data_IF_657058269882
#
_entry.id   IF_657058269882
#
_cell.length_a   1.000
_cell.length_b   1.000
_cell.length_c   1.000
_cell.angle_alpha   90.00
_cell.angle_beta   90.00
_cell.angle_gamma   90.00
#
_symmetry.space_group_name_H-M   'P 1'
#
loop_
_entity.id
_entity.type
_entity.pdbx_description
1 polymer ?
#
# COMPACT_ATOMS: atom_id res chain seq x y z
N UNK A 1 6.51 15.92 -18.95
CA UNK A 1 6.83 15.31 -17.71
C UNK A 1 6.97 16.04 -16.32
N UNK A 2 8.64 16.98 -16.31
CA UNK A 2 8.25 17.71 -15.19
C UNK A 2 7.47 18.42 -14.60
N UNK A 3 6.69 19.07 -15.65
CA UNK A 3 5.94 19.79 -15.77
C UNK A 3 4.34 19.80 -15.12
N UNK A 4 3.92 18.37 -15.08
CA UNK A 4 2.97 18.39 -14.68
C UNK A 4 3.20 17.99 -13.27
N UNK A 5 4.13 17.55 -12.94
CA UNK A 5 4.59 17.40 -11.65
C UNK A 5 4.44 18.26 -10.49
N UNK A 6 5.16 19.30 -11.21
CA UNK A 6 5.25 21.10 -10.86
C UNK A 6 4.25 21.25 -10.42
N UNK A 7 2.72 20.99 -11.41
CA UNK A 7 1.51 21.08 -11.26
C UNK A 7 0.64 20.75 -10.19
N UNK A 8 0.32 19.54 -10.18
CA UNK A 8 0.04 18.78 -8.89
C UNK A 8 0.89 19.00 -7.58
N UNK A 9 1.94 19.42 -7.46
CA UNK A 9 2.75 19.85 -6.13
C UNK A 9 2.09 21.40 -5.96
N UNK A 10 1.73 21.88 -6.67
CA UNK A 10 1.52 23.44 -6.46
C UNK A 10 -0.01 23.43 -6.15
N UNK A 11 -0.81 22.39 -6.98
CA UNK A 11 -2.58 22.34 -6.29
C UNK A 11 -2.79 21.70 -5.21
N UNK A 12 -1.78 20.31 -4.48
CA UNK A 12 -1.31 20.38 -3.47
C UNK A 12 -1.28 21.51 -2.03
N UNK A 13 -0.56 22.18 -2.60
CA UNK A 13 0.28 23.23 -1.25
C UNK A 13 -1.21 24.41 -2.00
N UNK A 14 -2.10 24.58 -2.53
CA UNK A 14 -2.96 25.31 -2.52
C UNK A 14 -4.40 25.23 -1.75
N UNK A 15 -4.06 23.89 -2.14
CA UNK A 15 -5.23 22.86 -1.02
C UNK A 15 -4.86 23.47 0.73
N UNK A 16 -3.81 23.97 1.15
CA UNK A 16 -3.63 23.17 2.08
C UNK A 16 -3.71 25.21 2.57
N UNK A 17 -3.43 25.96 1.83
CA UNK A 17 -3.46 27.67 1.97
C UNK A 17 -5.03 28.00 1.93
N UNK A 18 -6.43 27.28 1.68
CA UNK A 18 -7.44 27.53 1.70
C UNK A 18 -7.91 28.10 3.50
N UNK A 19 -7.58 28.85 3.91
CA UNK A 19 -7.66 29.45 5.26
C UNK A 19 -9.53 30.39 4.38
N UNK A 20 -10.47 29.66 4.84
CA UNK A 20 -11.68 30.57 4.59
C UNK A 20 -12.01 31.55 5.53
N UNK A 21 -11.75 32.72 5.01
CA UNK A 21 -11.45 34.60 5.58
C UNK A 21 -13.03 34.60 5.17
N UNK A 22 -13.82 34.16 6.81
CA UNK A 22 -15.25 34.99 6.99
C UNK A 22 -16.43 33.98 6.95
N UNK A 23 -16.34 33.01 7.29
CA UNK A 23 -17.33 32.56 7.91
C UNK A 23 -17.47 32.17 9.72
N UNK A 24 -17.91 32.52 10.12
CA UNK A 24 -17.65 31.81 11.78
C UNK A 24 -18.21 30.75 11.45
N UNK A 25 -16.81 29.88 11.77
CA UNK A 25 -16.31 28.29 11.57
C UNK A 25 -18.03 27.55 12.61
N UNK A 26 -18.48 26.52 12.43
CA UNK A 26 -19.20 26.04 13.03
C UNK A 26 -18.55 25.22 14.09
N UNK A 27 -18.84 25.22 14.99
CA UNK A 27 -18.05 24.86 16.32
C UNK A 27 -19.02 23.53 16.45
N UNK A 28 -18.07 22.44 16.17
CA UNK A 28 -18.83 21.00 16.00
C UNK A 28 -18.15 20.35 17.64
N UNK A 29 -17.81 21.06 18.60
CA UNK A 29 -17.40 20.88 20.07
C UNK A 29 -16.23 19.38 19.70
N UNK A 30 -15.31 19.52 18.67
CA UNK A 30 -13.92 18.87 18.16
C UNK A 30 -13.03 19.82 19.27
N UNK A 31 -12.71 19.48 20.00
CA UNK A 31 -11.42 20.28 20.68
C UNK A 31 -10.54 19.66 20.92
N UNK A 32 -9.36 20.30 19.95
CA UNK A 32 -8.19 20.10 19.72
C UNK A 32 -7.04 20.09 20.89
N UNK A 33 -7.15 18.66 22.05
CA UNK A 33 -5.76 18.80 22.82
C UNK A 33 -4.84 18.27 22.49
N UNK A 34 -4.27 18.57 23.07
CA UNK A 34 -2.48 18.08 22.41
C UNK A 34 -2.51 16.55 23.02
N UNK A 35 -2.73 15.56 22.03
CA UNK A 35 -2.64 14.43 22.08
C UNK A 35 -1.02 13.26 22.00
N UNK A 36 -0.21 14.35 21.08
CA UNK A 36 0.74 14.10 20.99
C UNK A 36 1.83 15.57 21.02
N UNK A 37 3.19 15.91 21.98
CA UNK A 37 3.22 17.14 21.84
C UNK A 37 4.51 17.29 20.64
N UNK A 38 4.65 18.44 20.70
CA UNK A 38 6.02 18.61 19.29
C UNK A 38 7.01 18.10 20.51
N UNK A 39 8.06 18.09 19.22
CA UNK A 39 9.67 17.50 19.98
C UNK A 39 9.68 16.03 20.17
N UNK A 40 8.95 15.62 20.00
CA UNK A 40 8.71 14.05 20.47
C UNK A 40 9.26 13.29 18.74
N UNK A 41 9.45 12.21 19.01
CA UNK A 41 10.32 11.36 17.64
C UNK A 41 9.32 9.40 17.28
N UNK A 42 8.56 9.50 16.82
CA UNK A 42 8.12 8.16 17.10
C UNK A 42 9.08 7.39 15.82
N UNK A 43 9.05 6.28 16.25
CA UNK A 43 9.44 5.12 15.92
C UNK A 43 8.54 3.85 15.63
N UNK A 44 8.29 3.04 14.93
CA UNK A 44 7.33 2.12 13.91
C UNK A 44 7.25 1.35 13.18
N UNK A 45 6.27 0.63 13.18
CA UNK A 45 6.48 -0.61 11.68
C UNK A 45 5.41 -1.16 11.79
N UNK A 46 4.46 -1.84 10.65
CA UNK A 46 3.90 -2.53 10.34
C UNK A 46 4.51 -3.69 9.56
N UNK A 47 3.99 -5.28 10.01
CA UNK A 47 4.61 -6.41 9.21
C UNK A 47 3.12 -6.85 8.63
N UNK A 48 2.93 -7.63 7.82
CA UNK A 48 1.53 -8.27 7.19
C UNK A 48 2.02 -9.62 6.48
N UNK A 49 1.72 -10.56 6.37
CA UNK A 49 1.98 -12.06 6.22
C UNK A 49 0.71 -12.48 5.61
N UNK A 50 0.55 -12.93 4.61
CA UNK A 50 -0.73 -13.79 4.07
C UNK A 50 -0.47 -14.87 3.42
N UNK A 51 -0.92 -16.02 3.28
CA UNK A 51 -0.58 -16.96 2.27
C UNK A 51 -1.89 -17.78 1.88
N UNK A 52 -2.35 -18.34 1.18
CA UNK A 52 -3.66 -19.04 0.19
C UNK A 52 -3.04 -20.17 -0.54
N UNK A 53 -3.54 -21.43 0.24
CA UNK A 53 -3.56 -22.50 -0.54
C UNK A 53 -4.71 -23.26 -1.32
N UNK A 54 -4.00 -23.15 -2.78
CA UNK A 54 -5.68 -23.93 -3.26
C UNK A 54 -5.81 -25.06 -3.47
N UNK A 55 -6.34 -25.88 -3.15
CA UNK A 55 -6.44 -27.36 -3.47
C UNK A 55 -7.70 -27.64 -4.25
N UNK A 56 -7.83 -28.36 -6.09
CA UNK A 56 -8.71 -29.05 -6.29
C UNK A 56 -10.11 -27.98 -6.35
N UNK A 57 -9.52 -26.09 -6.14
CA UNK A 57 -10.71 -25.49 -6.05
C UNK A 57 -11.26 -25.75 -7.80
N UNK A 58 -13.01 -25.01 -7.70
CA UNK A 58 -13.56 -25.38 -8.73
C UNK A 58 -14.32 -24.01 -8.71
N UNK A 59 -13.82 -22.77 -9.98
CA UNK A 59 -14.61 -21.85 -9.75
C UNK A 59 -15.15 -21.34 -11.25
N UNK A 60 -16.57 -22.00 -11.47
CA UNK A 60 -17.01 -21.02 -12.65
C UNK A 60 -16.51 -22.58 -14.12
N UNK A 61 -16.08 -21.95 -15.02
CA UNK A 61 -15.13 -22.82 -15.68
C UNK A 61 -13.75 -22.95 -15.50
N UNK A 62 -13.37 -23.25 -14.36
CA UNK A 62 -12.07 -23.73 -14.03
C UNK A 62 -12.12 -24.91 -12.87
N UNK A 63 -11.47 -25.63 -13.71
CA UNK A 63 -11.19 -26.53 -12.95
C UNK A 63 -9.86 -27.39 -12.16
N UNK A 64 -9.75 -27.53 -11.47
CA UNK A 64 -8.70 -28.42 -10.36
C UNK A 64 -7.30 -27.22 -10.70
N UNK A 65 -7.85 -25.72 -9.97
CA UNK A 65 -6.83 -25.05 -9.76
C UNK A 65 -5.87 -25.81 -8.19
N UNK A 66 -4.62 -25.93 -8.49
CA UNK A 66 -3.65 -25.90 -7.47
C UNK A 66 -3.00 -24.88 -7.47
N UNK A 67 -2.49 -24.23 -6.68
CA UNK A 67 -1.48 -23.17 -6.11
C UNK A 67 -1.46 -22.67 -4.51
N UNK A 68 -0.24 -22.48 -4.43
CA UNK A 68 0.28 -21.40 -3.50
C UNK A 68 0.52 -20.28 -3.84
N UNK A 69 -0.08 -19.16 -2.95
CA UNK A 69 0.53 -18.00 -2.93
C UNK A 69 0.73 -17.38 -1.25
N UNK A 70 1.72 -16.30 -1.46
CA UNK A 70 1.62 -15.69 -0.17
C UNK A 70 2.72 -14.40 -0.39
N UNK A 71 2.19 -13.11 0.11
CA UNK A 71 2.72 -11.87 0.45
C UNK A 71 3.19 -11.91 1.93
N UNK A 72 4.42 -11.18 1.60
CA UNK A 72 5.08 -11.08 2.99
C UNK A 72 5.63 -9.40 2.70
N UNK A 73 4.82 -8.56 3.55
CA UNK A 73 5.63 -7.44 4.26
C UNK A 73 5.75 -7.03 5.21
N UNK A 74 7.68 -5.99 5.63
CA UNK A 74 7.71 -5.29 6.52
C UNK A 74 7.91 -3.82 5.81
N UNK A 75 7.38 -2.70 6.83
CA UNK A 75 7.56 -1.54 6.74
C UNK A 75 8.07 -0.72 7.89
N UNK A 76 9.27 -0.65 8.37
CA UNK A 76 9.87 0.25 9.31
C UNK A 76 9.86 1.47 9.05
N UNK A 77 8.95 2.69 9.81
CA UNK A 77 8.85 4.05 9.68
C UNK A 77 9.09 4.95 11.59
N UNK A 78 9.56 6.09 10.79
CA UNK A 78 10.13 7.14 11.98
C UNK A 78 9.57 8.59 11.58
N UNK A 79 8.97 9.04 12.69
CA UNK A 79 8.87 10.60 12.06
C UNK A 79 9.05 11.29 13.56
N UNK A 80 8.74 12.89 13.18
CA UNK A 80 9.08 13.84 13.98
C UNK A 80 7.73 15.02 14.37
N UNK A 81 7.75 15.09 15.04
CA UNK A 81 6.65 15.74 15.39
C UNK A 81 7.06 17.45 15.73
N UNK A 82 6.72 18.16 14.49
CA UNK A 82 7.15 19.21 14.61
C UNK A 82 6.44 20.57 15.09
N UNK A 83 4.87 19.99 15.10
CA UNK A 83 3.92 20.64 15.85
C UNK A 83 3.03 19.90 16.71
N UNK A 84 2.59 20.27 17.67
CA UNK A 84 1.29 19.49 18.65
C UNK A 84 0.56 18.76 17.54
N UNK A 85 0.66 17.45 17.87
CA UNK A 85 -0.43 16.37 17.04
C UNK A 85 0.01 16.45 15.26
N UNK A 86 1.25 16.95 15.05
CA UNK A 86 1.47 17.30 13.67
C UNK A 86 2.61 16.27 13.56
N UNK A 87 2.87 15.28 12.41
CA UNK A 87 4.32 15.08 12.46
C UNK A 87 4.92 14.43 10.86
N UNK A 88 5.57 15.04 10.58
CA UNK A 88 6.54 14.81 9.40
C UNK A 88 7.67 13.49 9.61
N UNK A 89 7.33 12.35 8.65
CA UNK A 89 8.02 10.88 8.40
C UNK A 89 8.64 10.36 7.05
N UNK A 90 9.29 8.69 7.32
CA UNK A 90 9.17 8.39 6.37
C UNK A 90 8.74 6.91 7.01
N UNK A 91 8.56 6.48 5.64
CA UNK A 91 8.56 4.75 5.63
C UNK A 91 9.31 3.88 4.66
N UNK A 92 10.08 3.01 4.91
CA UNK A 92 10.77 1.87 4.17
C UNK A 92 9.83 0.67 4.12
N UNK A 93 9.36 0.34 3.10
CA UNK A 93 8.73 -0.87 2.53
C UNK A 93 9.64 -1.91 1.83
N UNK A 94 9.24 -3.18 2.56
CA UNK A 94 9.93 -4.40 1.44
C UNK A 94 8.23 -5.36 1.23
N UNK A 95 7.87 -5.19 -0.07
CA UNK A 95 7.45 -6.39 0.03
C UNK A 95 7.39 -7.35 -0.91
N UNK A 96 7.35 -8.75 -0.71
CA UNK A 96 7.77 -10.10 -1.19
C UNK A 96 5.83 -10.94 -1.72
N UNK A 97 5.77 -10.61 -2.74
CA UNK A 97 4.73 -11.44 -3.80
C UNK A 97 5.15 -12.99 -4.55
N UNK A 98 4.67 -13.80 -3.83
CA UNK A 98 5.22 -15.45 -4.95
C UNK A 98 3.74 -16.00 -5.07
N UNK A 99 3.25 -16.72 -6.19
CA UNK A 99 2.56 -17.11 -7.01
C UNK A 99 3.02 -18.01 -7.43
N UNK A 100 1.89 -19.25 -6.83
CA UNK A 100 2.98 -20.95 -7.75
C UNK A 100 1.48 -21.18 -8.38
N UNK A 101 1.35 -21.76 -9.11
CA UNK A 101 -0.07 -22.00 -9.96
C UNK A 101 0.21 -23.65 -10.63
N UNK A 102 -0.37 -24.24 -10.01
CA UNK A 102 0.06 -26.00 -10.93
C UNK A 102 -0.76 -25.76 -11.99
N UNK A 103 -1.29 -27.06 -12.35
CA UNK A 103 -2.25 -26.93 -13.86
C UNK A 103 -3.78 -26.56 -13.69
N UNK A 104 -4.30 -25.65 -14.59
CA UNK A 104 -5.38 -25.12 -14.53
C UNK A 104 -6.03 -25.36 -15.73
N UNK A 105 -6.96 -26.04 -15.20
CA UNK A 105 -7.64 -26.86 -16.38
C UNK A 105 -9.01 -25.56 -16.89
N UNK A 106 -8.83 -25.33 -18.28
CA UNK A 106 -9.95 -24.46 -18.61
C UNK A 106 -10.97 -25.12 -19.87
N UNK A 107 -11.76 -25.65 -19.01
CA UNK A 107 -13.27 -25.92 -20.15
C UNK A 107 -14.39 -24.67 -20.35
N UNK A 108 -14.34 -24.63 -21.65
CA UNK A 108 -14.88 -23.69 -22.02
C UNK A 108 -16.19 -24.59 -22.85
N UNK A 109 -16.07 -25.58 -23.28
CA UNK A 109 -17.08 -26.80 -24.17
C UNK A 109 -16.90 -27.77 -23.79
N UNK A 110 -17.15 -29.07 -24.30
CA UNK A 110 -17.22 -30.15 -24.27
C UNK A 110 -16.11 -30.32 -25.32
N UNK A 111 -15.58 -30.04 -26.12
CA UNK A 111 -14.89 -29.74 -27.53
C UNK A 111 -13.32 -29.00 -27.03
N UNK A 112 -13.67 -28.05 -26.60
CA UNK A 112 -12.28 -27.11 -25.85
C UNK A 112 -12.21 -26.59 -24.49
N UNK A 113 -10.94 -27.60 -24.36
CA UNK A 113 -10.38 -27.38 -23.31
C UNK A 113 -8.89 -26.97 -23.13
N UNK A 114 -8.45 -25.80 -22.48
CA UNK A 114 -6.87 -25.38 -22.51
C UNK A 114 -6.32 -25.69 -20.96
N UNK A 115 -5.33 -26.38 -21.26
CA UNK A 115 -4.43 -26.46 -19.82
C UNK A 115 -3.24 -25.89 -19.72
N UNK A 116 -3.52 -24.85 -19.07
CA UNK A 116 -2.22 -24.00 -18.18
C UNK A 116 -1.19 -24.57 -17.41
N UNK A 117 -0.23 -24.63 -18.08
CA UNK A 117 0.77 -25.64 -17.72
C UNK A 117 1.76 -24.84 -16.44
N UNK A 118 1.48 -25.27 -15.33
CA UNK A 118 3.03 -24.51 -14.22
C UNK A 118 3.32 -22.89 -14.26
N UNK A 119 2.31 -21.93 -13.64
CA UNK A 119 2.67 -20.74 -13.66
C UNK A 119 3.69 -20.21 -12.45
N UNK A 120 4.63 -19.78 -12.20
CA UNK A 120 4.74 -19.02 -11.10
C UNK A 120 5.63 -17.43 -11.04
N UNK A 121 4.65 -16.66 -10.61
CA UNK A 121 5.73 -15.40 -10.43
C UNK A 121 5.95 -14.99 -8.73
N UNK A 122 6.82 -13.99 -9.26
CA UNK A 122 7.88 -13.54 -7.81
C UNK A 122 8.23 -12.29 -8.27
N UNK A 123 7.51 -11.63 -7.32
CA UNK A 123 7.43 -9.99 -7.34
C UNK A 123 8.35 -9.92 -6.19
N UNK A 124 9.32 -8.74 -6.20
CA UNK A 124 9.96 -7.93 -5.03
C UNK A 124 10.08 -6.52 -5.13
N UNK A 125 9.56 -6.13 -4.20
CA UNK A 125 9.45 -4.36 -4.45
C UNK A 125 9.90 -4.07 -3.21
N UNK A 126 10.43 -2.35 -3.12
CA UNK A 126 11.06 -1.78 -2.41
C UNK A 126 10.31 -0.98 -2.38
N UNK A 127 9.96 0.23 -1.36
CA UNK A 127 9.12 1.49 -1.21
C UNK A 127 9.60 2.33 -0.37
N UNK A 128 10.24 3.53 -0.99
CA UNK A 128 10.34 4.62 -0.26
C UNK A 128 9.06 5.62 -0.02
N UNK A 129 8.44 6.11 1.33
CA UNK A 129 7.22 7.11 1.57
C UNK A 129 7.51 7.77 2.36
N UNK A 130 7.63 9.04 1.66
CA UNK A 130 7.45 10.39 2.80
C UNK A 130 5.80 10.83 2.98
N UNK A 131 5.62 11.50 4.48
CA UNK A 131 4.77 11.04 4.80
C UNK A 131 4.01 12.47 6.05
N UNK A 132 2.92 13.17 5.72
CA UNK A 132 2.42 13.93 6.92
C UNK A 132 1.40 13.34 7.55
N UNK A 133 1.43 13.52 8.87
CA UNK A 133 0.59 12.40 9.67
C UNK A 133 0.13 13.96 10.99
N UNK A 134 -1.59 13.83 11.10
CA UNK A 134 -2.02 14.67 12.19
C UNK A 134 -3.01 13.72 12.47
N UNK A 135 -3.10 14.35 14.01
CA UNK A 135 -3.60 13.77 14.88
C UNK A 135 -4.58 14.08 15.51
N UNK A 136 -6.31 13.74 15.82
CA UNK A 136 -7.06 13.87 16.79
C UNK A 136 -7.14 12.97 17.94
N UNK A 137 -7.57 13.57 19.31
CA UNK A 137 -8.10 12.93 20.31
C UNK A 137 -9.30 12.72 19.97
N UNK A 138 -9.45 11.06 20.82
CA UNK A 138 -11.12 10.68 20.34
C UNK A 138 -11.32 11.17 22.01
N UNK A 139 -12.43 12.70 21.97
CA UNK A 139 -12.86 12.87 23.03
C UNK A 139 -12.18 13.81 23.98
N UNK A 140 -12.22 13.38 25.31
CA UNK A 140 -10.85 13.74 25.95
C UNK A 140 -10.04 12.63 26.15
N UNK A 141 -10.21 11.50 26.20
CA UNK A 141 -9.26 10.71 25.83
C UNK A 141 -7.94 10.58 25.56
N UNK A 142 -6.92 10.36 26.62
CA UNK A 142 -5.36 10.55 26.70
C UNK A 142 -4.68 9.55 25.99
N UNK A 143 -5.68 8.12 25.45
CA UNK A 143 -5.00 7.35 25.21
C UNK A 143 -5.74 6.67 23.41
N UNK A 144 -6.77 6.95 23.28
CA UNK A 144 -7.11 7.15 22.14
C UNK A 144 -7.26 7.72 20.97
N UNK A 145 -6.96 7.61 19.79
CA UNK A 145 -6.66 9.05 18.52
C UNK A 145 -7.28 8.76 17.34
N UNK A 146 -7.61 9.56 16.72
CA UNK A 146 -7.64 9.50 15.49
C UNK A 146 -6.49 10.32 14.56
N UNK A 147 -6.17 9.40 13.66
CA UNK A 147 -4.81 9.82 12.51
C UNK A 147 -5.29 9.82 10.89
N UNK A 148 -4.79 11.08 10.92
CA UNK A 148 -4.91 11.37 9.21
C UNK A 148 -3.33 11.17 8.33
N UNK A 149 -2.75 10.35 7.67
CA UNK A 149 -1.72 10.28 7.12
C UNK A 149 -1.81 10.49 5.69
N UNK A 150 -0.97 11.96 5.26
CA UNK A 150 -0.59 12.17 3.96
C UNK A 150 0.07 11.63 3.40
N UNK A 151 0.60 10.70 2.35
CA UNK A 151 1.66 10.29 1.85
C UNK A 151 1.72 10.41 0.65
N UNK A 152 3.14 10.10 0.04
CA UNK A 152 3.60 9.76 -1.44
C UNK A 152 4.33 8.89 -1.40
N UNK A 153 4.55 7.85 -1.76
CA UNK A 153 5.30 6.55 -2.01
C UNK A 153 6.01 6.51 -3.39
N UNK A 154 6.89 6.15 -3.72
CA UNK A 154 7.83 5.53 -4.78
C UNK A 154 8.53 3.93 -4.62
N UNK A 155 8.12 3.46 -5.53
CA UNK A 155 8.25 2.11 -5.20
C UNK A 155 9.12 1.64 -6.34
N UNK A 156 10.05 0.59 -6.43
CA UNK A 156 10.79 -0.07 -7.03
C UNK A 156 10.93 -1.35 -7.21
N UNK A 157 10.93 -2.21 -8.22
CA UNK A 157 10.86 -3.91 -7.87
C UNK A 157 11.21 -4.61 -9.58
N UNK A 158 11.24 -5.96 -8.90
CA UNK A 158 11.33 -6.38 -10.10
C UNK A 158 10.77 -7.89 -9.90
N UNK A 159 9.86 -8.18 -11.19
CA UNK A 159 9.07 -9.13 -11.60
C UNK A 159 9.56 -10.75 -11.71
N UNK A 160 9.83 -12.09 -11.97
CA UNK A 160 9.82 -12.87 -12.28
C UNK A 160 8.63 -13.95 -12.78
N UNK A 161 7.91 -14.10 -13.86
CA UNK A 161 7.27 -14.86 -14.59
C UNK A 161 7.61 -16.45 -14.94
N UNK A 162 7.56 -17.32 -15.07
CA UNK A 162 7.85 -18.24 -15.57
C UNK A 162 6.58 -19.14 -15.62
N UNK A 163 6.53 -19.46 -17.02
CA UNK A 163 5.62 -20.73 -17.42
C UNK A 163 5.67 -22.33 -18.05
N UNK A 164 5.39 -23.32 -18.52
CA UNK A 164 5.86 -23.94 -18.65
C UNK A 164 6.50 -25.12 -18.14
N UNK A 165 6.37 -26.46 -18.24
CA UNK A 165 7.15 -27.95 -18.07
C UNK A 165 8.28 -27.43 -17.97
N UNK A 166 8.93 -28.42 -17.07
CA UNK A 166 10.65 -28.51 -17.08
C UNK A 166 11.34 -28.48 -18.26
N UNK A 167 11.35 -28.93 -19.31
CA UNK A 167 11.84 -29.12 -20.64
C UNK A 167 11.59 -27.13 -21.68
N UNK A 168 10.65 -26.76 -21.04
CA UNK A 168 10.28 -25.25 -22.17
C UNK A 168 9.65 -24.53 -21.36
N UNK A 169 10.46 -23.95 -20.07
CA UNK A 169 10.46 -23.25 -19.45
C UNK A 169 10.25 -21.50 -19.76
N UNK A 170 9.48 -21.06 -19.94
CA UNK A 170 9.65 -19.68 -20.42
C UNK A 170 9.92 -18.62 -19.57
N UNK A 171 11.04 -17.82 -19.53
CA UNK A 171 10.77 -16.74 -17.99
C UNK A 171 10.49 -15.50 -18.74
N UNK A 172 10.01 -14.36 -18.08
CA UNK A 172 10.08 -12.98 -18.58
C UNK A 172 10.46 -12.56 -17.12
N UNK A 173 11.28 -11.68 -17.24
CA UNK A 173 11.71 -10.69 -16.30
C UNK A 173 10.74 -9.15 -16.30
N UNK A 174 10.55 -8.40 -15.33
CA UNK A 174 9.49 -7.67 -15.05
C UNK A 174 10.51 -6.59 -14.25
N UNK A 175 10.77 -5.03 -14.63
CA UNK A 175 10.84 -4.32 -13.78
C UNK A 175 10.18 -3.24 -13.80
N UNK A 176 9.54 -2.68 -12.24
CA UNK A 176 8.30 -2.38 -12.00
C UNK A 176 8.84 -1.19 -11.31
N UNK A 177 8.40 -0.04 -11.53
CA UNK A 177 8.23 1.25 -11.37
C UNK A 177 6.93 2.04 -10.56
N UNK A 178 6.52 1.94 -9.03
CA UNK A 178 5.31 2.46 -9.14
C UNK A 178 5.19 3.73 -8.35
N UNK A 179 4.07 4.25 -8.37
CA UNK A 179 3.77 6.13 -7.75
C UNK A 179 2.47 5.85 -7.54
N UNK A 180 2.49 6.38 -5.85
CA UNK A 180 1.33 6.20 -4.70
C UNK A 180 0.96 7.50 -4.24
N UNK A 181 0.33 8.41 -4.69
CA UNK A 181 -0.10 9.53 -3.49
C UNK A 181 -1.38 9.48 -2.72
N UNK A 182 -1.53 9.90 -1.75
CA UNK A 182 -2.99 10.26 -1.29
C UNK A 182 -3.18 9.89 0.42
N UNK A 183 -4.05 9.74 0.86
CA UNK A 183 -4.52 9.63 2.48
C UNK A 183 -4.63 8.01 2.86
N UNK A 184 -4.42 7.94 3.73
CA UNK A 184 -4.76 6.71 5.02
C UNK A 184 -5.21 7.30 6.08
N UNK A 185 -6.39 7.25 6.64
CA UNK A 185 -6.89 7.11 8.19
C UNK A 185 -6.87 6.48 8.89
N UNK A 186 -6.60 6.40 9.78
CA UNK A 186 -6.19 5.40 10.63
C UNK A 186 -6.78 5.48 12.66
N UNK A 187 -6.25 4.75 13.40
CA UNK A 187 -6.92 4.48 14.65
C UNK A 187 -5.63 4.51 15.46
N UNK A 188 -4.95 5.54 16.53
CA UNK A 188 -4.26 4.90 17.41
C UNK A 188 -4.40 4.90 18.80
N UNK A 189 -3.97 4.01 19.60
CA UNK A 189 -4.59 3.65 21.02
C UNK A 189 -2.79 3.17 21.77
N UNK A 190 -2.52 4.24 22.74
CA UNK A 190 -1.65 3.69 23.70
C UNK A 190 -2.04 2.80 24.65
N UNK A 191 -0.87 2.23 24.43
CA UNK A 191 -0.75 0.81 25.68
C UNK A 191 -0.09 0.97 26.56
N UNK A 192 0.88 2.28 27.05
CA UNK A 192 1.45 2.27 27.72
C UNK A 192 1.47 4.16 27.23
N UNK A 193 2.79 4.37 28.23
CA UNK A 193 3.02 6.29 27.73
C UNK A 193 3.68 6.21 26.46
N UNK A 194 4.36 5.38 26.22
CA UNK A 194 5.27 5.38 25.19
C UNK A 194 5.05 4.47 24.20
N UNK A 195 4.01 3.44 23.71
CA UNK A 195 3.69 2.40 23.17
C UNK A 195 2.15 2.58 22.96
N UNK A 196 2.20 2.32 21.44
CA UNK A 196 0.77 2.86 21.07
C UNK A 196 0.96 1.36 19.76
N UNK A 197 -0.28 0.84 19.81
CA UNK A 197 -1.02 0.27 18.74
C UNK A 197 -2.20 1.30 17.44
N UNK A 198 -1.50 0.57 16.34
CA UNK A 198 -1.99 1.70 15.44
C UNK A 198 -2.91 0.79 14.06
N UNK A 199 -4.42 1.17 13.74
CA UNK A 199 -4.88 0.59 12.74
C UNK A 199 -5.26 1.60 11.59
N UNK A 200 -4.59 1.30 10.72
CA UNK A 200 -5.28 2.13 9.19
C UNK A 200 -5.93 1.00 8.38
N UNK A 201 -6.68 1.95 7.57
CA UNK A 201 -7.56 1.73 6.60
C UNK A 201 -6.19 1.55 4.70
N UNK A 202 -6.74 1.31 4.46
CA UNK A 202 -6.40 1.30 2.87
C UNK A 202 -6.10 2.90 2.41
N UNK A 203 -5.19 2.80 1.26
CA UNK A 203 -4.97 4.04 0.93
C UNK A 203 -5.98 4.79 -0.46
N UNK A 204 -7.00 5.68 0.21
CA UNK A 204 -7.60 6.51 -0.98
C UNK A 204 -6.40 7.58 -1.74
N UNK A 205 -6.53 7.68 -2.99
CA UNK A 205 -5.72 8.30 -3.85
C UNK A 205 -5.34 7.99 -5.08
N UNK A 206 -4.51 7.95 -5.51
CA UNK A 206 -3.85 8.27 -7.43
C UNK A 206 -2.32 7.31 -6.94
N UNK A 207 -2.92 5.85 -8.21
CA UNK A 207 -2.05 4.82 -7.91
C UNK A 207 -1.37 4.51 -9.27
N UNK A 208 -0.36 4.60 -9.83
CA UNK A 208 0.35 4.52 -11.13
C UNK A 208 1.29 3.35 -10.62
N UNK A 209 1.06 1.96 -11.64
CA UNK A 209 2.12 1.14 -11.84
C UNK A 209 2.63 1.17 -13.12
N UNK A 210 3.72 0.83 -13.64
CA UNK A 210 4.66 1.20 -14.73
C UNK A 210 5.60 -0.88 -15.01
N UNK A 211 5.19 -1.05 -15.89
CA UNK A 211 5.79 -2.22 -15.52
C UNK A 211 6.51 -2.28 -16.94
N UNK A 212 7.80 -2.41 -17.24
CA UNK A 212 8.89 -2.83 -18.94
C UNK A 212 8.98 -4.31 -18.82
N UNK A 213 8.96 -5.32 -19.50
CA UNK A 213 9.39 -6.93 -19.73
C UNK A 213 10.18 -6.81 -20.57
N UNK A 214 11.01 -7.87 -20.06
CA UNK A 214 12.08 -7.93 -20.85
C UNK A 214 12.30 -9.29 -20.77
N UNK A 215 12.36 -9.91 -22.64
CA UNK A 215 12.16 -11.25 -22.71
C UNK A 215 13.81 -11.26 -23.40
N UNK A 216 14.58 -12.25 -23.33
CA UNK A 216 16.22 -12.72 -23.41
C UNK A 216 17.34 -11.38 -23.84
N UNK A 217 16.84 -10.54 -22.77
CA UNK A 217 17.52 -9.11 -22.76
C UNK A 217 16.98 -8.09 -23.87
N UNK A 218 15.76 -8.52 -24.45
CA UNK A 218 15.28 -7.36 -25.36
C UNK A 218 13.78 -6.94 -24.78
N UNK A 219 13.73 -6.00 -25.13
CA UNK A 219 12.56 -4.97 -24.57
C UNK A 219 11.63 -5.40 -25.09
N UNK A 220 10.08 -6.64 -25.12
CA UNK A 220 9.53 -6.77 -26.08
C UNK A 220 8.10 -5.76 -25.38
N UNK A 221 7.85 -5.39 -24.28
CA UNK A 221 6.56 -5.06 -23.87
C UNK A 221 6.59 -3.76 -22.94
N UNK A 222 5.88 -2.65 -23.00
CA UNK A 222 5.73 -2.13 -21.89
C UNK A 222 4.05 -1.70 -21.48
N UNK A 223 3.78 -2.01 -19.73
CA UNK A 223 2.57 -1.93 -19.70
C UNK A 223 2.37 -0.79 -18.42
N UNK A 224 1.29 -0.10 -18.35
CA UNK A 224 0.95 1.38 -17.58
C UNK A 224 -0.23 0.73 -17.24
N UNK A 225 -0.40 1.21 -15.67
CA UNK A 225 -1.93 0.91 -14.66
C UNK A 225 -1.79 2.35 -14.01
N UNK A 226 -2.42 2.65 -14.29
CA UNK A 226 -3.23 3.99 -13.62
C UNK A 226 -4.49 3.97 -13.32
N UNK A 227 -4.92 4.54 -11.61
CA UNK A 227 -6.18 3.83 -11.23
C UNK A 227 -6.25 5.19 -10.22
N UNK A 228 -7.15 6.24 -9.80
CA UNK A 228 -8.08 6.75 -8.84
C UNK A 228 -8.87 5.65 -7.94
N UNK A 229 -8.90 5.61 -6.56
CA UNK A 229 -9.44 5.14 -5.96
C UNK A 229 -9.68 6.39 -4.53
N UNK A 230 -11.27 6.60 -4.85
CA UNK A 230 -12.12 7.68 -3.92
C UNK A 230 -12.02 6.77 -2.54
N UNK A 231 -12.27 5.43 -3.07
CA UNK A 231 -12.68 4.60 -1.90
C UNK A 231 -12.70 4.22 -1.04
N UNK A 232 -12.59 4.48 0.28
CA UNK A 232 -11.68 3.60 1.82
C UNK A 232 -12.20 1.93 1.23
N UNK A 233 -11.50 1.21 1.42
CA UNK A 233 -11.41 -0.06 1.15
C UNK A 233 -11.07 -0.14 2.85
N UNK A 234 -12.31 -0.94 3.41
CA UNK A 234 -12.24 -1.00 4.94
C UNK A 234 -11.68 -2.41 5.36
N UNK A 235 -11.57 -3.10 4.01
CA UNK A 235 -11.01 -4.85 4.30
C UNK A 235 -9.41 -4.95 4.02
N UNK A 236 -8.75 -3.99 3.39
CA UNK A 236 -7.68 -3.52 3.15
C UNK A 236 -6.67 -3.00 5.08
N UNK A 237 -6.64 -3.47 6.30
CA UNK A 237 -6.43 -3.31 7.25
C UNK A 237 -5.29 -3.47 7.71
N UNK A 238 -4.19 -2.58 8.26
CA UNK A 238 -3.00 -2.69 8.56
C UNK A 238 -2.71 -2.22 10.06
N UNK A 239 -2.07 -3.51 10.46
CA UNK A 239 -1.85 -3.50 12.20
C UNK A 239 -0.55 -2.35 12.16
N UNK A 240 -0.22 -2.23 12.81
CA UNK A 240 1.29 -1.51 13.31
C UNK A 240 1.43 -1.21 15.13
N UNK A 241 2.61 -1.32 15.26
CA UNK A 241 2.85 -0.86 16.48
C UNK A 241 4.30 0.47 16.32
N UNK A 242 3.62 1.65 17.64
CA UNK A 242 4.74 3.02 17.80
C UNK A 242 5.27 2.48 18.65
N UNK A 243 6.80 3.49 19.12
CA UNK A 243 6.94 3.84 19.95
C UNK A 243 7.51 5.02 20.38
N UNK A 244 7.18 6.22 21.31
CA UNK A 244 7.38 7.42 21.03
C UNK A 244 8.19 7.85 22.23
N UNK A 245 9.33 8.90 21.88
CA UNK A 245 10.46 9.38 22.60
C UNK A 245 10.92 10.60 22.36
#
# INVERSE_FOLDING_TARGET
MKKNIILLLALVVCVLQVEAKGREAFDRGIESRTFIPKGQWMVGGTFSYSETNADDYKFLILKNIEGKAYTFTVSPSFCYFFRDNVAVGARFSYKRDYIDLGNIDIDISDDLSFTITEASLLEHMFYGTGFIRTYINLGESRRFGLFNEARVTLGFGQGKTSSGKQETRYGVYEKITHLQVGFAPGLTAFVTNNAAVEVSVGIMGFDSKWVDQEHNQISDASYRNTSAKFKIDLFSINLGMTYYF
#
